data_IF_598565358025
#
_entry.id   IF_598565358025
#
_cell.length_a   1.000
_cell.length_b   1.000
_cell.length_c   1.000
_cell.angle_alpha   90.00
_cell.angle_beta   90.00
_cell.angle_gamma   90.00
#
_symmetry.space_group_name_H-M   'P 1'
#
loop_
_entity.id
_entity.type
_entity.pdbx_description
1 polymer ?
#
# COMPACT_ATOMS: atom_id res chain seq x y z
N UNK A 1 40.50 22.28 -49.15
CA UNK A 1 39.71 21.01 -48.73
C UNK A 1 39.89 20.95 -47.06
N UNK A 2 38.95 20.97 -46.44
CA UNK A 2 39.03 21.12 -45.21
C UNK A 2 37.77 19.97 -44.60
N UNK A 3 38.14 18.99 -44.05
CA UNK A 3 37.87 17.99 -43.34
C UNK A 3 37.73 18.01 -41.78
N UNK A 4 35.94 18.05 -41.75
CA UNK A 4 35.19 18.20 -40.57
C UNK A 4 35.25 16.78 -39.76
N UNK A 5 35.83 16.38 -38.55
CA UNK A 5 35.75 15.17 -38.18
C UNK A 5 34.36 15.39 -37.21
N UNK A 6 33.72 14.67 -37.33
CA UNK A 6 32.61 14.92 -35.93
C UNK A 6 32.57 13.73 -35.23
N UNK A 7 33.19 13.96 -33.96
CA UNK A 7 32.97 13.28 -33.25
C UNK A 7 31.67 12.68 -32.21
N UNK A 8 31.56 11.39 -32.80
CA UNK A 8 30.34 10.98 -31.92
C UNK A 8 30.61 10.39 -30.54
N UNK A 9 30.28 11.49 -29.54
CA UNK A 9 29.80 10.64 -28.10
C UNK A 9 28.61 10.43 -28.43
N UNK A 10 28.81 8.83 -27.74
CA UNK A 10 27.98 7.81 -27.66
C UNK A 10 27.89 7.53 -26.15
N UNK A 11 26.74 8.74 -25.45
CA UNK A 11 26.70 8.47 -23.63
C UNK A 11 25.98 7.37 -23.69
N UNK A 12 26.70 6.35 -23.20
CA UNK A 12 26.14 5.31 -22.29
C UNK A 12 25.68 5.62 -20.44
N UNK A 13 24.05 5.96 -21.57
CA UNK A 13 22.98 5.59 -20.34
C UNK A 13 23.08 4.37 -19.58
N UNK A 14 24.02 3.89 -18.45
CA UNK A 14 24.10 3.12 -18.17
C UNK A 14 22.61 3.45 -16.78
N UNK A 15 21.41 2.32 -17.06
CA UNK A 15 20.28 2.27 -16.92
C UNK A 15 20.71 1.62 -15.23
N UNK A 16 20.65 2.37 -14.09
CA UNK A 16 20.88 1.63 -12.59
C UNK A 16 19.39 0.82 -12.44
N UNK A 17 18.76 -0.07 -13.34
CA UNK A 17 17.96 -1.04 -13.20
C UNK A 17 18.36 -1.20 -11.36
N UNK A 18 18.09 -0.43 -10.28
CA UNK A 18 17.84 -0.41 -9.44
C UNK A 18 16.78 -1.74 -9.20
N UNK A 19 16.76 -2.88 -8.76
CA UNK A 19 16.24 -3.83 -7.94
C UNK A 19 16.02 -3.71 -7.06
N UNK A 20 14.63 -3.11 -6.84
CA UNK A 20 13.34 -2.75 -5.74
C UNK A 20 13.99 -4.16 -4.94
N UNK A 21 14.81 -4.12 -3.49
CA UNK A 21 14.94 -5.37 -2.34
C UNK A 21 13.46 -5.60 -1.83
N UNK A 22 13.14 -6.36 -1.84
CA UNK A 22 12.07 -6.79 -1.00
C UNK A 22 11.40 -6.64 -0.35
N UNK A 23 10.26 -5.42 -0.40
CA UNK A 23 9.95 -4.59 0.68
C UNK A 23 9.96 -4.88 2.02
N UNK A 24 11.13 -3.97 2.84
CA UNK A 24 11.01 -4.59 4.33
C UNK A 24 9.47 -4.13 5.22
N UNK A 25 9.22 -4.67 6.54
CA UNK A 25 8.09 -4.84 7.22
C UNK A 25 7.86 -3.29 7.33
N UNK A 26 6.94 -2.50 6.75
CA UNK A 26 7.17 -1.21 7.03
C UNK A 26 6.58 -0.25 8.72
N UNK A 27 6.37 -1.39 8.88
CA UNK A 27 6.17 -1.26 10.81
C UNK A 27 6.78 -1.55 11.53
N UNK A 28 8.38 -1.72 11.00
CA UNK A 28 9.51 -2.27 11.82
C UNK A 28 9.92 -0.66 12.64
N UNK A 29 9.71 0.50 11.78
CA UNK A 29 10.21 2.11 11.88
C UNK A 29 8.92 2.32 12.99
N UNK A 30 8.10 1.86 13.53
CA UNK A 30 6.35 2.22 13.93
C UNK A 30 7.10 2.66 15.35
N UNK A 31 6.82 3.50 15.93
CA UNK A 31 6.86 3.89 17.69
C UNK A 31 4.81 3.50 18.17
N UNK A 32 5.08 3.39 19.34
CA UNK A 32 3.71 3.34 19.81
C UNK A 32 3.06 5.05 20.05
N UNK A 33 2.18 5.17 19.89
CA UNK A 33 1.54 6.24 19.99
C UNK A 33 1.37 7.09 18.42
N UNK A 34 2.30 6.81 17.31
CA UNK A 34 2.29 6.98 15.86
C UNK A 34 0.57 6.51 15.36
N UNK A 35 0.15 7.56 14.45
CA UNK A 35 -0.75 7.91 13.85
C UNK A 35 -0.94 8.00 12.61
N UNK A 36 -1.52 7.35 11.75
CA UNK A 36 -1.73 7.36 10.47
C UNK A 36 -3.25 7.76 9.99
N UNK A 37 -3.84 9.07 9.69
CA UNK A 37 -4.82 9.25 8.71
C UNK A 37 -5.15 8.91 7.33
N UNK A 38 -6.25 8.07 6.79
CA UNK A 38 -6.55 7.86 5.44
C UNK A 38 -7.74 8.42 4.86
N UNK A 39 -7.80 9.08 3.66
CA UNK A 39 -8.87 9.11 2.99
C UNK A 39 -9.52 7.41 2.30
N UNK A 40 -10.29 7.73 2.51
CA UNK A 40 -10.79 5.85 1.54
C UNK A 40 -11.88 6.08 0.31
N UNK A 41 -11.89 5.63 -0.48
CA UNK A 41 -12.93 5.98 -1.26
C UNK A 41 -12.96 4.23 -2.23
N UNK A 42 -14.19 3.37 -2.35
CA UNK A 42 -15.05 2.87 -2.54
C UNK A 42 -15.74 3.20 -3.70
N UNK A 43 -15.01 2.68 -4.73
CA UNK A 43 -16.11 3.32 -6.67
C UNK A 43 -16.73 1.88 -7.21
N UNK A 44 -17.99 1.68 -6.92
CA UNK A 44 -18.43 0.34 -8.02
C UNK A 44 -19.44 1.06 -8.79
N UNK A 45 -19.88 0.34 -9.93
CA UNK A 45 -20.68 0.57 -11.06
C UNK A 45 -22.53 1.62 -10.92
N UNK A 46 -22.53 1.41 -9.48
CA UNK A 46 -23.55 1.90 -8.75
C UNK A 46 -23.64 3.14 -7.69
N UNK A 47 -22.21 3.05 -6.86
CA UNK A 47 -22.25 4.46 -6.48
C UNK A 47 -20.47 4.39 -6.22
N UNK A 48 -20.03 6.03 -5.54
CA UNK A 48 -19.19 5.97 -4.80
C UNK A 48 -19.24 5.77 -3.45
N UNK A 49 -18.72 5.36 -2.53
CA UNK A 49 -19.00 5.76 -0.77
C UNK A 49 -17.22 5.83 -0.46
N UNK A 50 -17.39 7.14 -0.16
CA UNK A 50 -15.69 7.96 0.44
C UNK A 50 -16.20 7.45 2.47
N UNK A 51 -14.92 7.24 2.86
CA UNK A 51 -14.70 7.01 3.86
C UNK A 51 -13.42 7.23 4.43
N UNK A 52 -13.40 7.62 5.99
CA UNK A 52 -11.85 7.70 6.58
C UNK A 52 -11.54 6.31 7.13
N UNK A 53 -10.02 6.24 7.97
CA UNK A 53 -9.55 5.12 8.67
C UNK A 53 -8.62 6.09 8.95
N UNK A 54 -8.75 5.81 10.08
CA UNK A 54 -7.20 5.58 11.19
C UNK A 54 -6.78 4.97 11.97
N UNK A 55 -5.93 4.93 11.77
CA UNK A 55 -4.10 3.69 12.39
C UNK A 55 -3.65 4.38 13.37
N UNK A 56 -3.76 4.02 14.55
CA UNK A 56 -2.62 4.35 15.82
C UNK A 56 -1.94 3.28 16.14
N UNK A 57 -0.52 2.92 16.18
CA UNK A 57 0.27 2.12 17.10
C UNK A 57 -0.22 2.15 18.29
N UNK A 58 -0.44 0.90 19.28
CA UNK A 58 -0.71 0.95 20.38
C UNK A 58 0.27 -0.07 21.50
N UNK A 59 1.04 -0.83 20.72
CA UNK A 59 1.93 -1.54 21.34
C UNK A 59 2.76 -1.92 20.40
N UNK A 60 4.40 -2.19 20.66
CA UNK A 60 5.66 -2.53 19.79
C UNK A 60 6.75 -3.19 20.95
N UNK A 61 7.00 -4.29 20.15
CA UNK A 61 7.85 -5.13 20.58
C UNK A 61 9.00 -5.18 19.44
N UNK A 62 9.80 -6.10 19.61
CA UNK A 62 10.48 -6.25 18.65
C UNK A 62 10.73 -6.94 17.56
N UNK A 63 9.67 -8.13 18.07
CA UNK A 63 8.93 -9.12 16.94
C UNK A 63 7.24 -8.59 16.45
N UNK A 64 6.67 -7.69 17.08
CA UNK A 64 4.99 -7.70 16.89
C UNK A 64 4.98 -6.21 17.12
N UNK A 65 3.80 -5.81 16.33
CA UNK A 65 3.37 -4.34 16.40
C UNK A 65 2.02 -4.53 16.54
N UNK A 66 1.22 -3.96 17.49
CA UNK A 66 -0.20 -3.70 17.91
C UNK A 66 -0.56 -2.87 17.12
N UNK A 67 -1.82 -2.57 16.26
CA UNK A 67 -2.28 -1.32 15.61
C UNK A 67 -3.86 -1.44 15.67
N UNK A 68 -4.30 -0.48 16.16
CA UNK A 68 -5.86 0.01 16.32
C UNK A 68 -6.59 0.76 15.29
N UNK A 69 -7.33 0.35 14.81
CA UNK A 69 -8.03 0.78 13.33
C UNK A 69 -9.40 0.82 13.62
N UNK A 70 -9.51 2.22 13.46
CA UNK A 70 -11.20 3.07 13.60
C UNK A 70 -11.45 3.53 11.55
N UNK A 71 -12.86 3.21 11.61
CA UNK A 71 -13.21 3.42 10.52
C UNK A 71 -14.44 4.14 10.41
N UNK A 72 -14.97 5.15 9.17
CA UNK A 72 -16.24 6.14 9.20
C UNK A 72 -16.24 5.78 7.42
N UNK A 73 -17.30 5.24 7.36
CA UNK A 73 -17.69 5.47 6.45
C UNK A 73 -19.42 5.79 6.19
N UNK A 74 -19.97 6.26 5.33
CA UNK A 74 -21.08 7.16 5.24
C UNK A 74 -21.47 7.70 6.65
N UNK A 75 -20.98 8.39 7.23
CA UNK A 75 -20.88 9.40 8.56
C UNK A 75 -20.97 8.16 9.51
N UNK A 76 -20.90 6.89 9.79
CA UNK A 76 -21.12 6.33 10.57
C UNK A 76 -19.54 5.82 10.98
N UNK A 77 -19.57 5.41 12.09
CA UNK A 77 -18.24 5.05 12.78
C UNK A 77 -18.66 3.65 13.10
N UNK A 78 -17.20 2.54 12.81
CA UNK A 78 -16.77 1.44 12.91
C UNK A 78 -16.54 0.99 14.61
N UNK A 79 -16.59 0.27 15.47
CA UNK A 79 -15.72 -0.44 16.32
C UNK A 79 -14.58 -0.35 16.12
N UNK A 80 -13.87 -0.16 16.73
CA UNK A 80 -12.07 0.01 17.04
C UNK A 80 -11.68 -1.49 16.39
N UNK A 81 -11.17 -2.15 15.67
CA UNK A 81 -10.26 -3.16 15.29
C UNK A 81 -8.64 -3.04 15.69
N UNK A 82 -8.27 -4.33 16.43
CA UNK A 82 -7.02 -4.57 16.72
C UNK A 82 -6.43 -5.17 15.80
N UNK A 83 -5.02 -5.54 15.24
CA UNK A 83 -4.65 -5.97 14.81
C UNK A 83 -3.30 -6.48 15.12
N UNK A 84 -2.69 -7.66 15.10
CA UNK A 84 -0.96 -8.11 15.60
C UNK A 84 -0.22 -8.12 14.09
N UNK A 85 0.77 -7.38 13.70
CA UNK A 85 1.47 -7.46 12.77
C UNK A 85 2.72 -8.20 13.24
N UNK A 86 3.00 -9.14 12.89
CA UNK A 86 5.01 -10.17 13.21
C UNK A 86 5.65 -9.46 12.27
N UNK A 87 6.54 -8.44 13.04
CA UNK A 87 7.93 -8.09 11.93
C UNK A 87 8.75 -8.57 11.44
N UNK A 88 8.55 -9.95 12.14
CA UNK A 88 9.98 -11.24 11.82
C UNK A 88 9.63 -11.80 10.38
N UNK A 89 8.52 -11.61 9.72
CA UNK A 89 8.15 -11.76 8.20
C UNK A 89 7.62 -10.56 7.21
N UNK A 90 8.04 -10.66 6.72
CA UNK A 90 7.59 -10.02 5.05
C UNK A 90 6.40 -9.54 5.08
N UNK A 91 5.87 -7.80 4.80
CA UNK A 91 4.69 -7.60 4.82
C UNK A 91 3.90 -7.96 3.74
N UNK A 92 2.80 -8.82 4.10
CA UNK A 92 2.08 -8.80 2.74
C UNK A 92 0.73 -8.38 3.26
N UNK A 93 0.57 -7.91 2.19
CA UNK A 93 -0.58 -7.06 1.79
C UNK A 93 -2.13 -7.91 1.74
N UNK A 94 -1.75 -8.98 1.21
CA UNK A 94 -3.00 -9.40 1.58
C UNK A 94 -3.32 -9.76 2.62
N UNK A 95 -2.87 -9.88 4.34
CA UNK A 95 -3.39 -9.80 5.03
C UNK A 95 -4.10 -8.74 5.31
N UNK A 96 -3.61 -7.80 4.80
CA UNK A 96 -3.82 -6.53 5.21
C UNK A 96 -5.99 -6.54 5.03
N UNK A 97 -6.44 -7.06 3.52
CA UNK A 97 -7.93 -6.85 3.20
C UNK A 97 -8.65 -8.24 3.83
N UNK A 98 -8.15 -9.60 3.75
CA UNK A 98 -8.66 -10.81 3.62
C UNK A 98 -7.69 -11.84 4.08
N UNK A 99 -8.11 -12.14 5.03
CA UNK A 99 -7.32 -13.29 5.95
C UNK A 99 -7.30 -14.54 5.02
N UNK A 100 -6.15 -15.23 4.31
CA UNK A 100 -6.10 -16.61 4.10
C UNK A 100 -5.51 -16.44 2.31
N UNK A 101 -5.92 -15.04 1.44
CA UNK A 101 -6.04 -14.97 0.60
C UNK A 101 -4.08 -15.45 0.15
N UNK A 102 -4.03 -15.77 -1.14
CA UNK A 102 -2.46 -15.60 -1.93
C UNK A 102 -2.23 -14.75 -2.59
N UNK A 103 -1.36 -13.58 -2.61
CA UNK A 103 -0.24 -12.72 -3.19
C UNK A 103 0.48 -13.35 -4.29
N UNK A 104 0.68 -13.09 -5.14
CA UNK A 104 1.79 -12.84 -6.35
C UNK A 104 2.30 -11.58 -6.81
N UNK A 105 3.37 -11.45 -6.44
CA UNK A 105 4.04 -10.39 -6.97
C UNK A 105 4.21 -10.30 -8.54
N UNK A 106 3.82 -9.21 -8.78
CA UNK A 106 3.87 -9.15 -10.63
C UNK A 106 4.37 -7.88 -10.88
N UNK A 107 4.62 -6.57 -10.21
CA UNK A 107 5.78 -5.84 -10.52
C UNK A 107 5.77 -4.89 -9.15
N UNK A 108 6.78 -4.27 -9.51
CA UNK A 108 7.45 -3.13 -8.43
C UNK A 108 7.85 -1.95 -8.88
N UNK A 109 8.59 -0.85 -8.40
CA UNK A 109 9.05 0.53 -8.91
C UNK A 109 9.08 1.28 -7.71
N UNK A 110 9.41 2.42 -8.16
CA UNK A 110 9.57 3.71 -7.13
C UNK A 110 8.72 4.76 -7.60
N UNK A 111 8.49 5.41 -6.83
CA UNK A 111 7.69 6.89 -7.35
C UNK A 111 7.65 7.96 -5.73
N UNK A 112 7.70 9.33 -6.11
CA UNK A 112 7.29 9.87 -5.02
C UNK A 112 6.16 10.34 -4.75
N UNK A 113 5.50 9.93 -3.31
CA UNK A 113 4.07 10.44 -3.31
C UNK A 113 3.88 11.75 -2.25
N UNK A 114 3.33 12.49 -2.62
CA UNK A 114 3.15 13.33 -1.96
C UNK A 114 1.23 13.30 -0.97
N UNK A 115 1.94 13.68 0.44
CA UNK A 115 0.84 13.59 1.17
C UNK A 115 0.80 15.06 2.52
N UNK A 116 -0.35 15.57 1.98
CA UNK A 116 -0.55 17.15 2.88
C UNK A 116 0.60 17.74 1.62
N UNK A 117 1.57 18.07 2.85
CA UNK A 117 2.51 19.25 1.76
C UNK A 117 3.76 18.29 1.84
N UNK A 118 3.95 17.55 2.20
CA UNK A 118 5.25 16.26 2.29
C UNK A 118 5.38 15.75 1.23
N UNK A 119 6.60 15.37 0.69
CA UNK A 119 6.87 14.59 -0.75
C UNK A 119 7.63 13.23 -0.08
N UNK A 120 7.30 12.38 0.08
CA UNK A 120 7.99 11.32 -0.12
C UNK A 120 8.29 10.35 -0.71
N UNK A 121 9.65 9.58 -0.63
CA UNK A 121 10.45 8.65 -1.28
C UNK A 121 10.03 7.07 -1.78
N UNK A 122 9.02 6.84 -1.97
CA UNK A 122 7.88 5.56 -1.84
C UNK A 122 8.48 4.52 -3.12
N UNK A 123 8.63 2.97 -2.27
CA UNK A 123 8.44 2.14 -3.23
C UNK A 123 7.02 1.90 -3.71
N UNK A 124 6.56 1.15 -4.67
CA UNK A 124 5.34 0.33 -4.81
C UNK A 124 5.50 -1.16 -5.49
N UNK A 125 4.19 -2.24 -5.06
CA UNK A 125 4.97 -3.17 -5.43
C UNK A 125 3.17 -3.43 -5.94
N UNK A 126 3.03 -4.06 -7.18
CA UNK A 126 1.58 -4.74 -7.75
C UNK A 126 1.58 -6.12 -7.10
N UNK A 127 0.20 -6.70 -6.78
CA UNK A 127 -0.07 -8.21 -6.48
C UNK A 127 -1.16 -8.37 -7.33
N UNK A 128 -1.50 -9.59 -7.82
CA UNK A 128 -2.06 -10.47 -8.06
C UNK A 128 -2.90 -11.29 -6.82
N UNK A 129 -3.75 -10.74 -6.03
CA UNK A 129 -4.48 -11.87 -4.97
C UNK A 129 -5.33 -12.43 -5.29
N UNK A 130 -5.79 -13.85 -4.95
CA UNK A 130 -6.50 -14.99 -4.77
C UNK A 130 -7.66 -15.15 -4.00
N UNK A 131 -8.47 -15.01 -3.66
CA UNK A 131 -9.33 -15.06 -3.07
C UNK A 131 -9.16 -16.71 -1.76
N UNK A 132 -9.18 -16.79 -0.45
CA UNK A 132 -9.15 -17.74 0.36
C UNK A 132 -9.96 -19.28 -0.44
N UNK A 133 -9.58 -20.23 -0.86
CA UNK A 133 -10.27 -21.47 -1.12
C UNK A 133 -11.37 -21.70 -0.08
N UNK A 134 -12.62 -21.96 -0.46
CA UNK A 134 -13.70 -21.90 -0.14
C UNK A 134 -14.24 -20.40 0.44
N UNK A 135 -13.82 -19.60 -0.44
CA UNK A 135 -14.36 -17.85 -0.62
C UNK A 135 -15.98 -18.45 -1.59
N UNK A 136 -17.40 -18.10 -1.03
CA UNK A 136 -18.50 -18.22 -1.40
C UNK A 136 -18.40 -17.81 -3.25
N UNK A 137 -18.88 -18.25 -4.24
CA UNK A 137 -19.01 -18.20 -5.80
C UNK A 137 -19.64 -16.81 -5.73
N UNK A 138 -19.41 -15.70 -6.13
CA UNK A 138 -19.60 -14.45 -6.58
C UNK A 138 -18.74 -13.34 -5.13
N UNK A 139 -17.91 -14.05 -4.38
CA UNK A 139 -16.73 -13.15 -3.70
C UNK A 139 -15.45 -13.12 -3.93
N UNK A 140 -15.45 -14.08 -4.98
CA UNK A 140 -14.48 -14.87 -5.60
C UNK A 140 -13.41 -14.24 -7.09
N UNK A 141 -13.63 -12.96 -7.00
CA UNK A 141 -12.55 -11.71 -8.28
C UNK A 141 -11.26 -11.75 -7.96
N UNK A 142 -10.07 -12.23 -8.86
CA UNK A 142 -9.42 -11.80 -8.69
C UNK A 142 -9.02 -10.30 -8.74
N UNK A 143 -7.78 -9.97 -7.81
CA UNK A 143 -7.81 -8.85 -6.87
C UNK A 143 -6.71 -8.12 -7.39
N UNK A 144 -6.26 -6.78 -8.49
CA UNK A 144 -4.95 -6.17 -8.33
C UNK A 144 -4.88 -5.07 -7.11
N UNK A 145 -3.57 -5.62 -6.80
CA UNK A 145 -3.66 -4.80 -5.65
C UNK A 145 -2.08 -3.95 -5.48
N UNK A 146 -1.96 -2.49 -5.62
CA UNK A 146 -1.10 -1.76 -6.09
C UNK A 146 -0.70 -1.16 -4.42
N UNK A 147 0.13 -1.38 -3.43
CA UNK A 147 0.49 -0.79 -2.54
C UNK A 147 1.78 -0.33 -2.72
N UNK A 148 1.52 1.43 -1.76
CA UNK A 148 2.84 2.14 -1.63
C UNK A 148 3.09 1.97 -0.23
N UNK A 149 4.58 2.07 -0.38
CA UNK A 149 5.24 1.89 1.40
C UNK A 149 6.66 2.80 1.19
N UNK A 150 6.66 3.93 2.39
CA UNK A 150 7.87 4.63 2.26
C UNK A 150 8.56 4.37 3.56
N UNK A 151 9.96 4.62 3.78
CA UNK A 151 10.82 4.57 4.44
C UNK A 151 10.47 5.30 5.98
N UNK A 152 9.92 6.70 6.00
CA UNK A 152 9.92 7.47 6.77
C UNK A 152 8.41 7.42 7.48
N UNK A 153 7.35 6.38 6.52
CA UNK A 153 6.01 6.43 7.47
C UNK A 153 5.71 4.79 7.45
N UNK A 154 5.90 4.35 8.84
CA UNK A 154 5.12 3.23 9.26
C UNK A 154 3.89 2.60 8.62
N UNK A 155 3.87 1.52 8.08
CA UNK A 155 2.50 1.16 7.48
C UNK A 155 2.47 1.28 5.71
N UNK A 156 1.24 1.88 5.21
CA UNK A 156 1.27 1.95 3.41
C UNK A 156 0.64 3.41 3.45
N UNK A 157 1.15 4.30 2.72
CA UNK A 157 1.08 5.33 2.40
C UNK A 157 -0.11 5.26 1.60
N UNK A 158 -0.24 4.80 0.74
CA UNK A 158 -1.23 4.47 -0.50
C UNK A 158 -1.34 2.99 -0.99
N UNK A 159 -2.95 2.79 -1.07
CA UNK A 159 -3.34 1.24 -1.96
C UNK A 159 -4.60 2.00 -2.28
N UNK A 160 -4.41 1.04 -3.77
CA UNK A 160 -5.43 0.27 -4.89
C UNK A 160 -5.90 -0.80 -5.03
N UNK A 161 -6.69 -1.42 -4.81
CA UNK A 161 -7.52 -2.77 -5.04
C UNK A 161 -8.38 -2.97 -6.16
N UNK A 162 -8.37 -3.44 -7.63
CA UNK A 162 -9.14 -3.44 -8.68
C UNK A 162 -9.71 -5.03 -8.16
N UNK A 163 -11.15 -5.04 -8.34
CA UNK A 163 -11.41 -6.85 -8.17
C UNK A 163 -12.55 -6.95 -9.37
N UNK A 164 -12.20 -7.55 -10.18
CA UNK A 164 -13.61 -7.82 -10.94
C UNK A 164 -14.05 -9.22 -11.04
N UNK A 165 -15.74 -9.05 -10.87
CA UNK A 165 -16.64 -9.77 -10.77
C UNK A 165 -18.27 -10.02 -11.64
N UNK A 166 -17.89 -10.80 -12.38
CA UNK A 166 -19.29 -10.73 -13.55
C UNK A 166 -19.00 -9.76 -14.21
N UNK A 167 -17.71 -8.89 -14.94
CA UNK A 167 -17.71 -8.26 -16.25
C UNK A 167 -18.03 -6.65 -14.94
N UNK A 168 -17.95 -7.25 -13.56
CA UNK A 168 -18.36 -6.03 -13.03
C UNK A 168 -16.53 -5.40 -12.12
N UNK A 169 -16.36 -4.13 -12.21
CA UNK A 169 -15.13 -3.63 -11.25
C UNK A 169 -15.66 -2.71 -10.51
N UNK A 170 -14.73 -3.64 -9.06
CA UNK A 170 -15.04 -2.49 -8.17
C UNK A 170 -13.63 -2.14 -7.81
N UNK A 171 -13.53 -0.95 -7.27
CA UNK A 171 -12.14 -0.10 -7.41
C UNK A 171 -12.42 0.61 -5.68
N UNK A 172 -11.13 -0.07 -4.54
CA UNK A 172 -10.88 0.38 -3.37
C UNK A 172 -9.46 1.37 -3.60
N UNK A 173 -9.50 2.34 -2.91
CA UNK A 173 -8.61 3.38 -2.83
C UNK A 173 -8.16 3.75 -1.18
N UNK A 174 -6.83 3.91 -0.85
CA UNK A 174 -6.62 4.33 0.15
C UNK A 174 -5.27 5.29 -0.09
N UNK A 175 -5.26 6.43 0.58
CA UNK A 175 -4.06 7.90 0.49
C UNK A 175 -4.23 7.68 1.72
N UNK A 176 -3.19 8.26 2.34
CA UNK A 176 -2.64 8.91 3.60
C UNK A 176 -2.92 10.04 3.38
N UNK A 177 -3.69 10.76 4.49
CA UNK A 177 -3.90 12.35 4.08
C UNK A 177 -3.14 13.17 5.29
N UNK A 178 -2.74 12.06 6.65
CA UNK A 178 -2.02 12.58 7.63
C UNK A 178 -1.16 11.67 8.35
N UNK A 179 0.46 11.57 8.69
CA UNK A 179 1.12 11.21 9.80
C UNK A 179 1.65 11.64 10.73
N UNK A 180 1.05 11.85 12.03
CA UNK A 180 1.38 12.05 13.36
C UNK A 180 2.33 11.37 14.15
N UNK A 181 3.58 11.46 14.07
CA UNK A 181 4.35 10.99 14.74
C UNK A 181 4.90 11.15 16.32
N UNK A 182 4.21 10.64 17.34
CA UNK A 182 4.73 10.89 19.06
C UNK A 182 6.45 11.39 18.89
N UNK A 183 6.52 12.21 19.34
CA UNK A 183 8.31 12.45 19.52
C UNK A 183 8.57 11.88 21.06
#
# INVERSE_FOLDING_TARGET
MRSFAIALFASVLAGFAAQAADPENPYKNAKVGDTLSYKMTVKNPAMNIDGTMTQTVTEKTDKEVTVSTVTKMLGKEQPAQTTKIDLTKEFNPANAGAKGGKAEKLKDGAEKVKVGDKEYDCTWVTYKVSPPAGAPAGFGGETELKVWMCKDVPGMVKMQATTKVMNQETGITMELTEFANKK
#
